data_IF_794048000381
#
_entry.id   IF_794048000381
#
_cell.length_a   1.000
_cell.length_b   1.000
_cell.length_c   1.000
_cell.angle_alpha   90.00
_cell.angle_beta   90.00
_cell.angle_gamma   90.00
#
_symmetry.space_group_name_H-M   'P 1'
#
loop_
_entity.id
_entity.type
_entity.pdbx_description
1 polymer ?
#
# COMPACT_ATOMS: atom_id res chain seq x y z
N UNK A 1 9.31 6.55 9.86
CA UNK A 1 8.50 8.67 10.28
C UNK A 1 7.15 7.99 10.73
N UNK A 2 6.67 8.89 11.52
CA UNK A 2 5.91 8.60 11.99
C UNK A 2 5.04 9.93 11.86
N UNK A 3 3.68 9.79 11.60
CA UNK A 3 2.77 11.10 11.54
C UNK A 3 1.48 10.45 12.73
N UNK A 4 1.78 11.05 13.94
CA UNK A 4 0.52 10.89 14.54
C UNK A 4 0.33 12.65 15.16
N UNK A 5 -0.69 12.62 15.13
CA UNK A 5 -1.48 13.79 15.81
C UNK A 5 -2.73 13.97 16.20
N UNK A 6 -2.66 13.97 17.85
CA UNK A 6 -3.83 13.79 18.31
C UNK A 6 -5.12 14.99 18.40
N UNK A 7 -4.87 15.39 17.53
CA UNK A 7 -5.53 16.60 16.46
C UNK A 7 -6.53 16.40 15.86
N UNK A 8 -8.15 16.29 15.88
CA UNK A 8 -8.73 15.96 15.11
C UNK A 8 -8.93 16.85 13.41
N UNK A 9 -8.12 16.58 12.62
CA UNK A 9 -8.12 17.28 11.47
C UNK A 9 -9.52 17.29 10.99
N UNK A 10 -9.31 18.29 9.91
CA UNK A 10 -10.66 18.28 8.56
C UNK A 10 -10.01 17.43 7.10
N UNK A 11 -8.97 17.70 7.03
CA UNK A 11 -8.21 16.65 5.80
C UNK A 11 -8.36 15.22 6.17
N UNK A 12 -8.05 14.59 5.67
CA UNK A 12 -7.50 13.12 5.76
C UNK A 12 -6.97 12.51 5.01
N UNK A 13 -6.23 11.23 4.73
CA UNK A 13 -5.17 10.58 3.71
C UNK A 13 -6.36 10.79 2.60
N UNK A 14 -5.00 10.84 1.29
CA UNK A 14 -5.47 10.05 0.30
C UNK A 14 -4.41 9.33 -0.91
N UNK A 15 -4.29 8.77 -2.18
CA UNK A 15 -3.55 8.53 -2.91
C UNK A 15 -2.84 8.98 -3.59
N UNK A 16 -2.89 10.50 -3.21
CA UNK A 16 -1.74 11.49 -3.58
C UNK A 16 -0.85 11.44 -2.89
N UNK A 17 -0.88 10.93 -1.50
CA UNK A 17 0.36 10.94 -0.82
C UNK A 17 0.70 9.14 -0.35
N UNK A 18 1.42 8.51 -0.87
CA UNK A 18 1.34 7.04 -0.67
C UNK A 18 2.77 6.41 0.26
N UNK A 19 3.15 5.57 0.86
CA UNK A 19 3.93 5.13 1.28
C UNK A 19 4.38 3.68 0.35
N UNK A 20 5.33 4.03 -0.01
CA UNK A 20 6.08 2.68 -0.98
C UNK A 20 7.10 1.66 -0.14
N UNK A 21 6.61 0.09 -0.60
CA UNK A 21 7.40 -0.50 0.01
C UNK A 21 7.87 -1.73 -1.09
N UNK A 22 9.35 -1.91 -1.13
CA UNK A 22 9.72 -2.67 -1.93
C UNK A 22 9.83 -3.77 -1.26
N UNK A 23 9.22 -5.32 -1.46
CA UNK A 23 9.61 -6.28 -0.88
C UNK A 23 10.70 -6.86 -1.60
N UNK A 24 11.02 -8.21 -0.89
CA UNK A 24 12.51 -8.53 -1.31
C UNK A 24 11.90 -10.32 -1.70
N UNK A 25 10.36 -10.61 -1.58
CA UNK A 25 10.53 -12.06 -1.85
C UNK A 25 8.87 -11.65 -2.07
N UNK A 26 8.29 -13.19 -3.48
CA UNK A 26 6.92 -12.86 -3.52
C UNK A 26 5.94 -13.55 -2.38
N UNK A 27 6.45 -14.32 -1.39
CA UNK A 27 5.55 -14.24 0.02
C UNK A 27 5.64 -13.39 0.77
N UNK A 28 6.56 -12.40 0.67
CA UNK A 28 6.13 -11.25 1.49
C UNK A 28 5.56 -10.06 1.04
N UNK A 29 5.36 -9.71 -0.69
CA UNK A 29 4.46 -8.95 -1.17
C UNK A 29 3.00 -9.44 -1.16
N UNK A 30 2.53 -10.87 -1.33
CA UNK A 30 1.53 -11.48 -1.12
C UNK A 30 0.86 -10.97 0.40
N UNK A 31 1.41 -11.45 1.06
CA UNK A 31 1.12 -11.70 2.22
C UNK A 31 0.84 -9.97 2.63
N UNK A 32 1.76 -9.16 2.71
CA UNK A 32 1.50 -8.09 3.37
C UNK A 32 0.61 -7.22 2.02
N UNK A 33 0.25 -7.58 1.06
CA UNK A 33 -0.94 -7.04 0.33
C UNK A 33 -2.47 -7.50 0.79
N UNK A 34 -2.14 -8.61 1.39
CA UNK A 34 -3.40 -9.36 1.81
C UNK A 34 -4.00 -8.70 2.83
N UNK A 35 -2.83 -8.30 3.82
CA UNK A 35 -3.48 -7.80 4.91
C UNK A 35 -3.41 -6.71 5.01
N UNK A 36 -2.94 -5.81 4.09
CA UNK A 36 -3.40 -4.27 4.24
C UNK A 36 -4.72 -4.17 3.52
N UNK A 37 -5.03 -5.24 2.65
CA UNK A 37 -6.43 -4.64 1.80
C UNK A 37 -7.74 -5.04 2.29
N UNK A 38 -7.42 -6.19 3.65
CA UNK A 38 -8.00 -6.71 4.61
C UNK A 38 -9.25 -5.27 5.32
N UNK A 39 -10.37 -4.77 4.86
CA UNK A 39 -11.18 -4.05 5.12
C UNK A 39 -10.71 -2.32 4.74
N UNK A 40 -9.92 -2.84 3.60
CA UNK A 40 -9.42 -1.70 3.25
C UNK A 40 -10.19 -1.48 1.21
N UNK A 41 -9.30 -0.61 0.55
CA UNK A 41 -9.92 -0.57 -0.98
C UNK A 41 -8.48 -0.86 -1.75
N UNK A 42 -8.84 -1.87 -2.80
CA UNK A 42 -7.78 -2.21 -3.89
C UNK A 42 -7.73 -1.37 -4.75
N UNK A 43 -6.79 -0.36 -5.05
CA UNK A 43 -7.21 0.31 -6.20
C UNK A 43 -6.38 -0.22 -7.43
N UNK A 44 -5.40 -0.96 -7.25
CA UNK A 44 -4.27 -1.44 -8.36
C UNK A 44 -4.55 -3.13 -7.75
N UNK A 45 -5.03 -4.17 -8.18
CA UNK A 45 -4.40 -5.70 -8.09
C UNK A 45 -3.30 -5.45 -7.83
N UNK A 46 -2.85 -6.60 -7.01
CA UNK A 46 -1.65 -7.68 -7.49
C UNK A 46 -1.17 -8.28 -8.16
N UNK A 47 -0.47 -7.63 -9.01
CA UNK A 47 0.13 -8.63 -10.39
C UNK A 47 1.10 -7.94 -11.22
N UNK A 48 2.08 -8.55 -12.38
CA UNK A 48 3.02 -8.52 -13.01
C UNK A 48 3.08 -7.02 -13.82
N UNK A 49 3.58 -6.39 -14.10
CA UNK A 49 3.68 -4.90 -14.77
C UNK A 49 5.30 -4.75 -15.31
N UNK A 50 5.54 -4.46 -16.64
CA UNK A 50 6.99 -3.96 -16.94
C UNK A 50 7.56 -3.31 -16.62
N UNK A 51 7.51 -2.70 -15.07
CA UNK A 51 8.40 -2.12 -14.14
C UNK A 51 8.83 -2.64 -13.04
N UNK A 52 8.03 -3.84 -12.89
CA UNK A 52 8.18 -4.39 -11.31
C UNK A 52 7.67 -6.25 -11.60
N UNK A 53 8.30 -6.69 -11.03
CA UNK A 53 7.83 -8.28 -10.89
C UNK A 53 6.68 -8.66 -10.55
N UNK A 54 6.16 -7.94 -9.08
CA UNK A 54 4.99 -7.77 -9.28
C UNK A 54 4.39 -6.42 -8.38
N UNK A 55 3.41 -5.83 -8.78
CA UNK A 55 3.05 -4.72 -8.03
C UNK A 55 1.59 -4.55 -7.92
N UNK A 56 1.54 -3.80 -6.65
CA UNK A 56 0.23 -3.46 -6.16
C UNK A 56 -0.12 -2.05 -5.21
N UNK A 57 -1.30 -1.78 -5.59
CA UNK A 57 -1.75 -0.20 -4.73
C UNK A 57 -2.98 -0.67 -4.00
N UNK A 58 -2.91 -0.14 -2.44
CA UNK A 58 -3.90 -0.67 -1.61
C UNK A 58 -4.23 0.47 -0.99
N UNK A 59 -5.27 1.35 -0.55
CA UNK A 59 -6.10 2.02 0.72
C UNK A 59 -6.06 0.97 1.79
N UNK A 60 -5.48 0.86 2.77
CA UNK A 60 -5.46 0.15 4.17
C UNK A 60 -7.43 0.80 4.81
N UNK A 61 -7.48 -0.03 5.98
CA UNK A 61 -8.75 0.14 6.86
C UNK A 61 -8.82 1.98 7.38
N UNK A 62 -7.60 2.06 8.00
CA UNK A 62 -7.03 3.24 8.23
C UNK A 62 -7.13 4.70 7.31
N UNK A 63 -7.32 4.01 5.79
CA UNK A 63 -7.47 5.06 4.94
C UNK A 63 -5.95 5.39 4.49
N UNK A 64 -4.82 4.73 4.90
CA UNK A 64 -3.38 5.15 4.17
C UNK A 64 -3.61 4.77 3.05
N UNK A 65 -2.36 5.33 2.15
CA UNK A 65 -2.01 4.69 0.67
C UNK A 65 -0.52 3.90 0.93
N UNK A 66 -0.82 2.55 -0.45
CA UNK A 66 0.28 1.27 0.13
C UNK A 66 0.23 1.50 -1.30
N UNK A 67 1.76 1.45 -1.78
CA UNK A 67 2.47 0.98 -2.93
C UNK A 67 3.56 -0.07 -2.67
N UNK A 68 2.78 -1.37 -2.68
CA UNK A 68 4.02 -2.48 -3.07
C UNK A 68 4.25 -2.94 -4.38
N UNK A 69 5.77 -3.05 -4.11
CA UNK A 69 6.35 -3.52 -5.27
C UNK A 69 7.66 -4.73 -4.85
N UNK A 70 7.74 -6.07 -5.77
CA UNK A 70 8.33 -6.75 -5.93
C UNK A 70 9.37 -6.24 -7.13
N UNK A 71 10.82 -5.86 -6.89
CA UNK A 71 11.94 -5.39 -7.72
C UNK A 71 12.12 -6.42 -8.98
N UNK A 72 12.47 -6.24 -10.08
CA UNK A 72 13.09 -7.25 -10.74
C UNK A 72 14.74 -7.91 -10.33
#
# INVERSE_FOLDING_TARGET
MCVDSFVKHAFTFTPSFSLFLACDTEEEVERVFARLSEGGEVLMPLGEYPFSRKFGWIVDKFGVSWQLSLPR
#
